data_IF_870454471958
#
_entry.id   IF_870454471958
#
_cell.length_a   1.000
_cell.length_b   1.000
_cell.length_c   1.000
_cell.angle_alpha   90.00
_cell.angle_beta   90.00
_cell.angle_gamma   90.00
#
_symmetry.space_group_name_H-M   'P 1'
#
loop_
_entity.id
_entity.type
_entity.pdbx_description
1 polymer ?
#
# COMPACT_ATOMS: atom_id res chain seq x y z
N UNK A 1 -11.77 -7.95 -8.25
CA UNK A 1 -11.07 -9.05 -8.59
C UNK A 1 -9.77 -9.17 -8.92
N UNK A 2 -8.83 -10.81 -8.68
CA UNK A 2 -7.84 -10.95 -8.60
C UNK A 2 -6.89 -10.67 -9.21
N UNK A 3 -5.68 -9.91 -9.08
CA UNK A 3 -4.91 -9.51 -10.61
C UNK A 3 -3.76 -10.40 -10.43
N UNK A 4 -2.97 -10.16 -11.56
CA UNK A 4 -2.12 -10.72 -12.17
C UNK A 4 -0.87 -10.22 -12.11
N UNK A 5 0.02 -10.50 -12.59
CA UNK A 5 1.40 -9.59 -12.55
C UNK A 5 1.39 -9.18 -14.33
N UNK A 6 1.06 -8.59 -14.57
CA UNK A 6 0.88 -8.10 -15.89
C UNK A 6 2.57 -7.66 -16.76
N UNK A 7 3.40 -8.13 -17.58
CA UNK A 7 4.52 -8.37 -17.67
C UNK A 7 4.95 -6.86 -18.72
N UNK A 8 4.18 -6.32 -18.95
CA UNK A 8 3.61 -5.11 -19.53
C UNK A 8 3.87 -3.82 -18.81
N UNK A 9 3.51 -3.43 -17.59
CA UNK A 9 3.54 -3.04 -16.78
C UNK A 9 4.31 -2.56 -15.81
N UNK A 10 5.13 -3.95 -15.59
CA UNK A 10 5.83 -4.50 -14.99
C UNK A 10 7.27 -3.83 -15.47
N UNK A 11 7.78 -4.34 -16.94
CA UNK A 11 8.61 -3.86 -18.07
C UNK A 11 8.40 -1.77 -17.90
N UNK A 12 7.70 -1.37 -17.94
CA UNK A 12 7.67 0.22 -18.33
C UNK A 12 7.83 0.84 -16.37
N UNK A 13 7.29 -0.04 -15.55
CA UNK A 13 7.68 0.56 -13.89
C UNK A 13 9.15 0.43 -13.84
N UNK A 14 9.87 -0.85 -14.34
CA UNK A 14 11.60 -0.73 -13.96
C UNK A 14 12.11 -0.08 -14.92
N UNK A 15 11.76 0.44 -16.42
CA UNK A 15 12.22 1.58 -17.07
C UNK A 15 12.10 2.65 -16.89
N UNK A 16 10.95 2.70 -16.37
CA UNK A 16 10.93 4.10 -15.58
C UNK A 16 12.25 4.64 -14.56
N UNK A 17 12.21 3.54 -13.47
CA UNK A 17 13.12 3.56 -12.47
C UNK A 17 14.64 3.64 -12.91
N UNK A 18 15.01 3.05 -14.45
CA UNK A 18 16.28 2.58 -14.20
C UNK A 18 16.48 3.92 -15.14
N UNK A 19 15.75 4.81 -15.76
CA UNK A 19 15.79 6.27 -16.71
C UNK A 19 16.15 6.91 -15.41
N UNK A 20 15.47 6.90 -14.20
CA UNK A 20 15.53 7.94 -13.71
C UNK A 20 17.00 7.81 -12.78
N UNK A 21 17.60 6.86 -12.65
CA UNK A 21 19.12 6.04 -12.06
C UNK A 21 20.28 7.01 -12.59
N UNK A 22 20.29 7.00 -14.04
CA UNK A 22 20.88 7.38 -14.91
C UNK A 22 21.62 8.85 -14.53
N UNK A 23 20.61 9.24 -14.73
CA UNK A 23 20.75 11.38 -14.44
C UNK A 23 20.85 11.81 -12.88
N UNK A 24 20.39 10.98 -11.88
CA UNK A 24 20.29 11.33 -10.35
C UNK A 24 21.56 10.98 -10.38
N UNK A 25 21.97 12.34 -9.36
CA UNK A 25 23.48 12.08 -8.28
C UNK A 25 22.79 11.34 -7.22
N UNK A 26 23.70 10.71 -6.87
CA UNK A 26 24.34 10.30 -5.99
C UNK A 26 24.35 10.83 -4.68
N UNK A 27 24.15 10.51 -3.72
CA UNK A 27 24.09 11.57 -2.43
C UNK A 27 22.85 11.33 -1.29
N UNK A 28 23.35 12.17 0.15
CA UNK A 28 22.40 12.28 1.06
C UNK A 28 21.52 13.33 -0.18
N UNK A 29 20.12 13.12 0.16
CA UNK A 29 19.15 13.65 0.03
C UNK A 29 17.83 14.44 1.01
N UNK A 30 18.30 15.45 1.65
CA UNK A 30 17.38 15.91 2.87
C UNK A 30 16.01 15.88 2.50
N UNK A 31 15.05 15.51 1.80
CA UNK A 31 13.78 15.51 1.04
C UNK A 31 13.61 14.21 0.08
N UNK A 32 14.12 13.45 0.48
CA UNK A 32 14.23 12.04 -0.13
C UNK A 32 12.87 11.35 0.24
N UNK A 33 12.13 11.08 1.26
CA UNK A 33 10.87 11.04 1.85
C UNK A 33 10.32 12.29 2.88
N UNK A 34 9.13 11.32 2.85
CA UNK A 34 8.22 12.36 4.29
C UNK A 34 7.99 11.50 5.17
N UNK A 35 7.98 11.83 7.04
CA UNK A 35 7.93 10.70 7.85
C UNK A 35 5.81 11.02 7.93
N UNK A 36 5.08 10.15 7.59
CA UNK A 36 3.84 10.14 7.58
C UNK A 36 3.08 10.24 9.03
N UNK A 37 3.55 9.94 10.24
CA UNK A 37 3.18 10.40 11.59
C UNK A 37 3.60 11.78 11.58
N UNK A 38 4.59 12.37 11.35
CA UNK A 38 5.52 13.59 11.73
C UNK A 38 5.37 14.83 10.71
N UNK A 39 4.89 14.53 9.04
CA UNK A 39 4.88 14.85 8.30
C UNK A 39 6.34 15.63 8.08
N UNK A 40 7.64 15.45 8.20
CA UNK A 40 8.64 15.83 8.18
C UNK A 40 9.47 15.06 7.09
N UNK A 41 10.25 15.89 6.55
CA UNK A 41 11.44 15.44 5.55
C UNK A 41 11.90 14.45 6.45
N UNK A 42 12.32 13.11 5.31
CA UNK A 42 13.70 12.16 5.97
C UNK A 42 14.79 12.38 5.55
N UNK A 43 15.61 12.34 5.47
CA UNK A 43 16.68 12.85 5.08
C UNK A 43 17.21 11.05 4.68
N UNK A 44 17.32 10.65 3.36
CA UNK A 44 18.28 9.65 3.03
C UNK A 44 19.31 9.57 2.24
N UNK A 45 20.30 8.16 2.19
CA UNK A 45 21.01 8.04 0.99
C UNK A 45 20.26 7.98 -0.17
N UNK A 46 20.63 8.86 -1.52
CA UNK A 46 19.82 7.75 -2.91
C UNK A 46 21.17 7.86 -3.60
N UNK A 47 20.97 6.55 -3.84
CA UNK A 47 21.81 5.94 -5.23
C UNK A 47 21.51 6.49 -6.38
N UNK A 48 23.00 6.92 -7.67
CA UNK A 48 22.40 7.88 -8.43
C UNK A 48 23.84 7.74 -9.41
N UNK A 49 23.27 7.47 -10.72
CA UNK A 49 24.27 7.13 -11.56
C UNK A 49 25.35 8.43 -12.06
N UNK A 50 25.00 9.29 -11.25
CA UNK A 50 25.99 10.72 -10.86
C UNK A 50 26.49 10.22 -9.78
N UNK A 51 28.10 10.94 -9.97
CA UNK A 51 28.64 10.87 -8.88
C UNK A 51 29.79 12.40 -8.78
N UNK A 52 29.35 12.62 -7.57
CA UNK A 52 29.96 14.16 -7.43
C UNK A 52 31.50 14.50 -6.59
N UNK A 53 32.57 14.60 -7.34
CA UNK A 53 33.65 15.17 -6.54
C UNK A 53 34.01 16.81 -6.08
N UNK A 54 34.00 16.79 -4.89
CA UNK A 54 34.29 18.35 -4.42
C UNK A 54 35.37 18.75 -5.06
N UNK A 55 35.62 20.20 -5.68
CA UNK A 55 36.69 20.58 -6.30
C UNK A 55 37.04 22.34 -5.36
N UNK A 56 37.88 22.27 -4.49
CA UNK A 56 38.18 23.45 -3.82
C UNK A 56 38.33 24.50 -4.46
N UNK A 57 39.01 24.36 -5.62
CA UNK A 57 39.30 25.26 -6.74
C UNK A 57 39.05 25.11 -7.94
N UNK A 58 38.74 25.65 -8.85
CA UNK A 58 39.08 25.51 -10.64
C UNK A 58 40.17 24.62 -10.87
N UNK A 59 41.54 25.61 -10.38
CA UNK A 59 42.73 25.58 -10.84
C UNK A 59 42.86 23.91 -10.35
N UNK A 60 42.41 23.25 -9.73
CA UNK A 60 42.36 21.72 -9.14
C UNK A 60 41.61 20.94 -9.35
N UNK A 61 40.85 21.15 -10.89
CA UNK A 61 39.90 20.23 -11.06
C UNK A 61 40.97 19.30 -11.99
N UNK A 62 41.85 19.39 -12.82
CA UNK A 62 42.65 18.06 -13.20
C UNK A 62 43.08 17.55 -12.34
N UNK A 63 43.78 17.55 -10.99
CA UNK A 63 43.69 16.14 -10.47
C UNK A 63 42.88 15.40 -10.10
N UNK A 64 41.67 15.81 -9.77
CA UNK A 64 40.62 15.34 -9.06
C UNK A 64 39.94 15.03 -10.02
N UNK A 65 39.69 15.14 -11.84
CA UNK A 65 39.50 15.11 -12.72
C UNK A 65 40.37 13.24 -13.16
N UNK A 66 41.39 13.44 -12.91
CA UNK A 66 42.78 11.96 -12.91
C UNK A 66 42.44 10.99 -12.26
N UNK A 67 41.72 11.32 -10.95
CA UNK A 67 41.64 10.40 -9.97
C UNK A 67 40.18 9.80 -9.79
N UNK A 68 39.34 10.51 -10.40
CA UNK A 68 37.86 10.33 -10.52
C UNK A 68 37.86 9.13 -12.24
N UNK A 69 38.55 9.37 -13.08
CA UNK A 69 38.95 8.55 -14.20
C UNK A 69 39.66 6.98 -13.78
N UNK A 70 40.73 7.21 -12.75
CA UNK A 70 41.43 6.38 -12.28
C UNK A 70 40.36 5.57 -11.87
N UNK A 71 39.82 5.94 -10.98
CA UNK A 71 38.22 5.04 -10.01
C UNK A 71 37.66 4.29 -11.19
N UNK A 72 37.55 4.84 -12.95
CA UNK A 72 37.03 4.31 -13.94
C UNK A 72 35.83 5.21 -13.89
N UNK A 73 35.50 6.22 -13.69
CA UNK A 73 34.28 7.10 -14.30
C UNK A 73 34.35 7.81 -15.14
N UNK A 74 34.26 8.15 -15.52
CA UNK A 74 33.37 8.80 -17.44
C UNK A 74 33.01 10.72 -17.29
N UNK A 75 33.74 11.24 -18.01
CA UNK A 75 32.81 12.78 -17.60
C UNK A 75 31.48 12.98 -17.63
N UNK A 76 30.64 13.36 -17.23
CA UNK A 76 29.15 13.88 -16.96
C UNK A 76 29.29 15.03 -17.49
N UNK A 77 27.97 15.29 -18.89
CA UNK A 77 27.98 16.36 -19.87
C UNK A 77 27.91 17.66 -19.01
N UNK A 78 27.29 17.74 -17.26
CA UNK A 78 27.52 18.72 -16.81
C UNK A 78 28.78 18.90 -16.44
N UNK A 79 29.87 18.42 -16.63
CA UNK A 79 31.49 18.80 -16.45
C UNK A 79 31.58 19.42 -14.61
N UNK A 80 32.36 20.21 -14.56
CA UNK A 80 32.28 21.33 -13.64
C UNK A 80 31.01 22.42 -13.22
N UNK A 81 30.72 22.26 -11.95
CA UNK A 81 29.33 23.30 -11.77
C UNK A 81 30.29 24.03 -10.71
N UNK A 82 30.12 25.35 -10.61
CA UNK A 82 29.92 25.93 -9.28
C UNK A 82 28.46 25.61 -8.74
N UNK A 83 28.43 25.14 -7.18
CA UNK A 83 27.92 24.61 -6.23
C UNK A 83 27.74 25.69 -5.13
N UNK A 84 28.33 26.40 -4.97
CA UNK A 84 28.11 27.73 -3.65
C UNK A 84 29.48 28.55 -3.78
N UNK A 85 28.90 28.87 -2.35
CA UNK A 85 30.13 29.43 -1.84
C UNK A 85 30.31 29.26 -0.68
N UNK A 86 31.78 28.68 -0.08
CA UNK A 86 32.03 28.61 1.54
C UNK A 86 31.74 29.73 2.58
N UNK A 87 32.17 30.04 3.69
CA UNK A 87 31.83 30.71 4.64
C UNK A 87 32.97 31.88 4.68
N UNK A 88 33.83 32.06 3.59
CA UNK A 88 34.82 32.71 3.36
C UNK A 88 34.27 33.83 1.99
N UNK A 89 33.33 33.46 1.12
CA UNK A 89 32.66 34.11 0.10
C UNK A 89 33.38 33.20 -1.23
N UNK A 90 34.17 31.96 -1.40
CA UNK A 90 35.08 31.50 -2.12
C UNK A 90 34.12 30.57 -2.71
N UNK A 91 34.20 30.26 -4.25
CA UNK A 91 33.14 29.46 -4.52
C UNK A 91 33.61 27.79 -4.71
N UNK A 92 32.71 27.44 -4.42
CA UNK A 92 32.86 25.71 -4.61
C UNK A 92 32.13 25.17 -5.33
N UNK A 93 33.38 23.80 -5.84
CA UNK A 93 32.93 23.39 -7.34
C UNK A 93 32.51 22.02 -7.06
N UNK A 94 32.03 21.43 -7.95
CA UNK A 94 31.91 20.41 -8.10
C UNK A 94 32.18 19.59 -9.30
N UNK A 95 32.32 18.23 -9.85
CA UNK A 95 33.00 17.81 -10.08
C UNK A 95 32.31 16.74 -10.79
N UNK A 96 31.26 16.76 -12.15
CA UNK A 96 30.05 15.80 -12.19
C UNK A 96 30.87 14.34 -12.94
N UNK A 97 30.26 13.29 -12.52
CA UNK A 97 30.82 12.32 -13.34
C UNK A 97 29.71 10.73 -13.21
N UNK A 98 29.57 10.82 -14.25
CA UNK A 98 29.31 8.88 -14.61
C UNK A 98 29.98 7.83 -13.82
N UNK A 99 29.24 7.34 -12.73
CA UNK A 99 29.58 5.69 -12.28
C UNK A 99 30.62 4.72 -13.32
N UNK A 100 31.36 3.92 -12.74
CA UNK A 100 31.97 3.24 -13.78
C UNK A 100 30.51 2.15 -14.32
N UNK A 101 30.67 1.81 -15.67
CA UNK A 101 29.51 1.30 -16.34
C UNK A 101 29.07 -0.47 -15.22
N UNK A 102 30.28 -0.41 -14.99
CA UNK A 102 30.05 -2.12 -13.90
C UNK A 102 29.04 -2.09 -12.82
N UNK A 103 28.89 -0.82 -12.21
CA UNK A 103 28.54 -0.37 -11.17
C UNK A 103 27.19 -0.10 -10.91
N UNK A 104 27.39 0.99 -12.42
CA UNK A 104 25.73 1.31 -12.82
C UNK A 104 24.57 -0.01 -13.41
N UNK A 105 25.62 -1.11 -13.85
CA UNK A 105 24.74 -2.40 -14.59
C UNK A 105 24.65 -2.79 -13.12
N UNK A 106 25.23 -3.40 -12.06
CA UNK A 106 24.56 -3.67 -10.76
C UNK A 106 23.83 -3.18 -10.01
N UNK A 107 23.89 -1.81 -10.20
CA UNK A 107 22.30 -0.66 -9.87
C UNK A 107 21.02 -1.01 -10.68
N UNK A 108 21.61 -0.63 -11.54
CA UNK A 108 20.12 -0.93 -12.77
C UNK A 108 19.79 -2.26 -12.09
N UNK A 109 20.54 -3.53 -12.69
CA UNK A 109 20.08 -4.62 -12.30
C UNK A 109 19.40 -4.99 -10.48
N UNK A 110 19.89 -4.28 -9.77
CA UNK A 110 18.96 -4.61 -8.24
C UNK A 110 17.60 -3.27 -8.11
N UNK A 111 18.03 -2.13 -9.21
CA UNK A 111 16.80 -1.71 -9.38
C UNK A 111 15.17 -2.51 -9.61
N UNK A 112 15.36 -3.45 -10.95
CA UNK A 112 15.27 -4.04 -11.55
C UNK A 112 14.36 -5.41 -10.54
N UNK A 113 15.03 -6.24 -10.15
CA UNK A 113 14.72 -6.81 -9.01
C UNK A 113 13.85 -6.27 -8.00
N UNK A 114 14.47 -5.12 -7.28
CA UNK A 114 13.42 -4.21 -6.26
C UNK A 114 12.02 -3.96 -6.72
N UNK A 115 12.21 -3.49 -7.87
CA UNK A 115 10.85 -3.05 -8.85
C UNK A 115 10.03 -4.20 -8.57
N UNK A 116 10.63 -5.51 -9.55
CA UNK A 116 9.65 -6.75 -9.41
C UNK A 116 8.95 -7.22 -7.82
N UNK A 117 10.01 -7.26 -6.89
CA UNK A 117 9.88 -7.52 -5.71
C UNK A 117 8.89 -6.34 -4.96
N UNK A 118 8.46 -5.66 -5.08
CA UNK A 118 7.31 -4.47 -4.75
C UNK A 118 5.98 -4.46 -5.55
N UNK A 119 6.21 -4.61 -6.95
CA UNK A 119 5.31 -4.68 -8.03
C UNK A 119 4.21 -6.23 -7.37
N UNK A 120 5.10 -7.09 -7.18
CA UNK A 120 4.73 -8.50 -6.91
C UNK A 120 3.78 -8.24 -5.50
N UNK A 121 4.39 -7.81 -4.54
CA UNK A 121 4.16 -7.04 -2.93
C UNK A 121 2.26 -6.81 -3.14
N UNK A 122 2.56 -5.59 -4.07
CA UNK A 122 1.51 -4.95 -4.31
C UNK A 122 -0.15 -5.93 -4.77
N UNK A 123 0.37 -6.74 -5.59
CA UNK A 123 -0.26 -7.78 -6.40
C UNK A 123 -0.89 -8.40 -5.10
N UNK A 124 0.18 -9.26 -4.31
CA UNK A 124 -0.46 -10.06 -3.60
C UNK A 124 -1.30 -9.74 -1.97
N UNK A 125 -0.71 -7.93 -1.84
CA UNK A 125 -1.34 -7.54 -1.10
C UNK A 125 -3.09 -7.06 -1.29
N UNK A 126 -3.21 -7.06 -2.56
CA UNK A 126 -4.06 -6.38 -3.24
C UNK A 126 -5.25 -7.67 -3.21
N UNK A 127 -4.76 -8.53 -3.70
CA UNK A 127 -5.39 -10.30 -3.77
C UNK A 127 -5.61 -11.05 -2.47
N UNK A 128 -4.88 -10.63 -1.18
CA UNK A 128 -5.04 -10.60 0.11
C UNK A 128 -6.51 -9.96 0.58
N UNK A 129 -6.56 -8.50 0.31
CA UNK A 129 -7.51 -7.79 0.49
C UNK A 129 -8.97 -8.52 0.16
N UNK A 130 -8.76 -8.47 -1.51
CA UNK A 130 -9.66 -8.67 -2.01
C UNK A 130 -10.37 -10.11 -1.82
N UNK A 131 -9.81 -11.45 -0.98
CA UNK A 131 -10.22 -12.51 -0.74
C UNK A 131 -10.86 -11.98 0.82
N UNK A 132 -9.89 -11.43 1.41
CA UNK A 132 -10.78 -10.81 2.78
C UNK A 132 -12.17 -10.34 2.59
N UNK A 133 -12.22 -9.00 1.45
CA UNK A 133 -13.31 -8.73 1.45
C UNK A 133 -14.12 -10.26 1.29
N UNK A 134 -14.10 -10.86 0.13
CA UNK A 134 -15.11 -11.85 -0.24
C UNK A 134 -15.47 -12.66 1.11
N UNK A 135 -14.77 -13.19 1.78
CA UNK A 135 -14.70 -13.97 2.99
C UNK A 135 -15.91 -13.32 3.97
N UNK A 136 -15.50 -12.11 4.13
CA UNK A 136 -16.49 -11.23 4.95
C UNK A 136 -17.52 -11.46 4.12
N UNK A 137 -17.68 -10.82 3.25
CA UNK A 137 -19.52 -11.38 2.56
C UNK A 137 -20.45 -12.58 2.75
N UNK A 138 -19.40 -13.47 2.76
CA UNK A 138 -19.88 -14.80 2.70
C UNK A 138 -20.61 -14.88 4.39
N UNK A 139 -19.91 -14.54 4.99
CA UNK A 139 -19.55 -14.87 6.98
C UNK A 139 -21.05 -14.04 7.17
N UNK A 140 -21.32 -12.58 6.19
CA UNK A 140 -21.94 -11.57 6.47
C UNK A 140 -23.50 -12.43 6.08
N UNK A 141 -23.46 -12.81 4.86
CA UNK A 141 -24.74 -13.81 4.43
C UNK A 141 -25.07 -14.87 4.93
N UNK A 142 -24.35 -15.61 5.81
CA UNK A 142 -24.48 -16.95 6.80
C UNK A 142 -25.16 -16.46 7.78
N UNK A 143 -24.51 -15.40 8.68
CA UNK A 143 -25.19 -14.93 9.65
C UNK A 143 -26.45 -14.26 9.77
N UNK A 144 -26.56 -14.10 8.65
CA UNK A 144 -28.08 -13.68 8.01
C UNK A 144 -28.72 -14.48 8.04
N UNK A 145 -28.42 -15.28 7.90
CA UNK A 145 -29.42 -16.77 7.29
C UNK A 145 -29.62 -17.37 8.63
N UNK A 146 -28.46 -17.75 9.22
CA UNK A 146 -28.90 -18.47 10.61
C UNK A 146 -29.75 -17.54 11.85
N UNK A 147 -29.22 -16.03 11.82
CA UNK A 147 -30.38 -15.42 12.56
C UNK A 147 -32.13 -15.38 12.24
N UNK A 148 -32.47 -15.56 11.00
CA UNK A 148 -33.67 -16.11 10.48
C UNK A 148 -33.68 -17.23 10.91
N UNK A 149 -33.43 -18.23 10.66
CA UNK A 149 -33.83 -19.79 10.95
C UNK A 149 -33.92 -19.84 12.84
N UNK A 150 -33.09 -18.99 12.75
CA UNK A 150 -33.13 -18.97 14.81
C UNK A 150 -34.44 -18.18 15.15
N UNK A 151 -34.96 -17.15 14.43
CA UNK A 151 -36.06 -16.42 14.75
C UNK A 151 -37.54 -16.97 13.83
N UNK A 152 -37.07 -17.72 13.10
CA UNK A 152 -38.46 -18.44 12.61
C UNK A 152 -38.51 -19.94 13.40
N UNK A 153 -37.64 -20.04 13.90
CA UNK A 153 -37.27 -21.32 14.79
C UNK A 153 -37.56 -21.33 16.53
N UNK A 154 -37.87 -19.99 16.68
CA UNK A 154 -38.26 -19.14 18.04
C UNK A 154 -40.01 -18.93 17.61
N UNK A 155 -40.36 -18.34 16.69
CA UNK A 155 -41.60 -18.08 16.04
C UNK A 155 -42.63 -19.49 16.30
N UNK A 156 -42.09 -20.46 15.50
CA UNK A 156 -42.74 -21.31 15.97
C UNK A 156 -42.71 -22.02 17.25
N UNK A 157 -41.81 -22.24 18.17
CA UNK A 157 -42.05 -22.92 19.24
C UNK A 157 -42.93 -21.42 20.35
N UNK A 158 -42.95 -20.38 20.18
CA UNK A 158 -44.13 -19.74 20.63
C UNK A 158 -45.56 -20.01 20.12
N UNK A 159 -45.85 -20.19 19.15
CA UNK A 159 -46.67 -20.75 18.37
C UNK A 159 -47.66 -21.82 19.12
N UNK A 160 -46.63 -22.84 19.33
CA UNK A 160 -46.83 -24.26 19.83
C UNK A 160 -46.98 -23.96 21.29
N UNK A 161 -45.98 -23.21 21.90
CA UNK A 161 -46.69 -23.07 23.51
C UNK A 161 -47.79 -21.95 23.66
N UNK A 162 -48.23 -21.19 22.75
CA UNK A 162 -49.38 -20.55 22.98
C UNK A 162 -50.43 -21.65 22.56
N UNK A 163 -50.76 -22.62 21.37
CA UNK A 163 -51.38 -23.44 21.15
C UNK A 163 -51.77 -24.55 22.02
N UNK A 164 -50.43 -24.65 23.07
CA UNK A 164 -50.34 -25.79 24.38
C UNK A 164 -51.47 -25.32 25.30
N UNK A 165 -50.70 -23.29 25.32
CA UNK A 165 -51.68 -22.61 26.78
C UNK A 165 -53.16 -22.21 26.19
N UNK A 166 -53.78 -22.22 24.60
CA UNK A 166 -54.93 -22.12 24.48
C UNK A 166 -55.71 -23.36 24.95
N UNK A 167 -55.14 -24.36 24.63
CA UNK A 167 -56.35 -25.85 24.94
C UNK A 167 -56.17 -26.25 26.60
N UNK A 168 -55.47 -25.54 27.20
CA UNK A 168 -55.40 -25.86 28.90
C UNK A 168 -56.16 -24.31 29.00
N UNK A 169 -56.23 -23.29 28.56
CA UNK A 169 -57.51 -22.18 29.35
C UNK A 169 -58.64 -21.85 28.13
N UNK A 170 -59.30 -23.14 27.46
CA UNK A 170 -59.97 -23.33 26.65
C UNK A 170 -61.27 -22.76 27.72
N UNK A 171 -62.27 -21.37 27.53
CA UNK A 171 -63.50 -21.45 28.61
C UNK A 171 -64.58 -22.29 27.98
N UNK A 172 -65.03 -22.93 29.28
CA UNK A 172 -65.83 -23.97 29.01
C UNK A 172 -67.45 -23.45 28.31
N UNK A 173 -67.77 -23.73 27.36
CA UNK A 173 -68.98 -23.49 26.48
C UNK A 173 -70.23 -23.03 27.16
N UNK A 174 -70.75 -21.97 27.49
CA UNK A 174 -71.68 -21.21 28.25
C UNK A 174 -72.77 -22.25 27.89
N UNK A 175 -73.36 -23.25 29.04
CA UNK A 175 -73.98 -24.01 28.78
C UNK A 175 -75.46 -23.04 29.38
N UNK A 176 -76.25 -23.45 28.46
CA UNK A 176 -78.35 -22.98 27.98
C UNK A 176 -78.34 -22.34 29.69
N UNK A 177 -78.96 -21.19 29.41
CA UNK A 177 -79.68 -20.53 30.39
C UNK A 177 -81.27 -21.12 30.42
N UNK A 178 -81.91 -21.88 31.42
CA UNK A 178 -83.12 -22.46 31.40
C UNK A 178 -84.17 -21.51 31.47
N UNK A 179 -85.22 -21.91 30.59
CA UNK A 179 -86.32 -21.28 29.77
C UNK A 179 -86.86 -20.96 31.14
N UNK A 180 -87.96 -19.59 31.35
CA UNK A 180 -88.59 -18.92 32.12
C UNK A 180 -90.09 -20.12 32.42
N UNK A 181 -90.36 -20.61 33.25
CA UNK A 181 -91.58 -21.23 34.06
C UNK A 181 -92.87 -19.85 33.78
N UNK A 182 -93.79 -19.84 32.88
CA UNK A 182 -94.98 -18.95 32.89
C UNK A 182 -95.81 -19.59 33.98
N UNK A 183 -95.96 -19.11 35.23
CA UNK A 183 -97.18 -19.28 35.56
C UNK A 183 -99.00 -18.68 34.84
N UNK A 184 -99.69 -19.91 35.08
CA UNK A 184 -101.07 -19.65 35.61
C UNK A 184 -101.94 -18.54 34.98
N UNK A 185 -102.81 -18.54 34.16
CA UNK A 185 -104.61 -18.86 34.05
C UNK A 185 -104.94 -19.08 33.64
#
# INVERSE_FOLDING_TARGET
MLKKIDEKELTRRIQAEQALYKDRKSGIDHYAEVDPASGRPVTKYIDGGVETFPVPSAFEVLPVYFEAVALGNTLHPLGLVQVGLDFHGNPQFELYTHRPVQVQKLALDKIAADVTTQYTQEIESHNAAFIESEVQAQLDIEERRVARELAEAAAKRRAEIEAEVRAVYQPAETAEAPAPTKGRK
#
